data_IF_992788887838
#
_entry.id   IF_992788887838
#
_cell.length_a   1.000
_cell.length_b   1.000
_cell.length_c   1.000
_cell.angle_alpha   90.00
_cell.angle_beta   90.00
_cell.angle_gamma   90.00
#
_symmetry.space_group_name_H-M   'P 1'
#
loop_
_entity.id
_entity.type
_entity.pdbx_description
1 polymer ?
#
# COMPACT_ATOMS: atom_id res chain seq x y z
N UNK A 1 5.00 14.95 23.77
CA UNK A 1 6.44 16.01 23.68
C UNK A 1 7.34 15.43 22.64
N UNK A 2 7.92 14.18 22.66
CA UNK A 2 8.86 13.92 21.44
C UNK A 2 8.55 14.31 19.64
N UNK A 3 7.04 13.77 19.57
CA UNK A 3 6.60 14.37 18.25
C UNK A 3 6.57 16.25 18.02
N UNK A 4 6.51 16.96 18.96
CA UNK A 4 6.51 17.50 19.13
C UNK A 4 7.89 18.72 18.95
N UNK A 5 8.49 17.47 19.68
CA UNK A 5 10.31 18.54 19.77
C UNK A 5 11.08 17.23 18.47
N UNK A 6 10.33 16.36 17.81
CA UNK A 6 10.78 16.42 16.35
C UNK A 6 10.49 17.34 15.23
N UNK A 7 9.30 18.07 15.80
CA UNK A 7 8.85 19.13 14.64
C UNK A 7 9.18 20.56 14.36
N UNK A 8 9.66 20.34 15.96
CA UNK A 8 10.29 22.05 16.70
C UNK A 8 11.83 21.70 16.39
N UNK A 9 12.38 20.69 16.26
CA UNK A 9 13.60 20.33 15.07
C UNK A 9 13.81 20.20 14.19
N UNK A 10 12.35 19.61 13.03
CA UNK A 10 12.34 20.11 11.91
C UNK A 10 12.24 21.56 11.07
N UNK A 11 11.14 22.18 12.02
CA UNK A 11 10.98 23.81 11.63
C UNK A 11 12.28 24.35 12.10
N UNK A 12 13.19 24.22 13.03
CA UNK A 12 14.28 24.55 13.42
C UNK A 12 15.09 24.59 12.48
N UNK A 13 15.24 23.16 11.85
CA UNK A 13 16.26 22.52 10.68
C UNK A 13 16.16 23.51 9.08
N UNK A 14 14.50 23.96 9.02
CA UNK A 14 13.99 24.69 7.92
C UNK A 14 14.40 26.49 8.32
N UNK A 15 14.50 26.70 9.63
CA UNK A 15 14.72 27.69 9.95
C UNK A 15 16.36 28.12 10.36
N UNK A 16 17.23 26.57 10.09
CA UNK A 16 18.44 26.61 9.92
C UNK A 16 19.11 26.92 8.61
N UNK A 17 18.31 26.40 7.52
CA UNK A 17 18.44 26.55 6.14
C UNK A 17 17.83 27.72 5.22
N UNK A 18 17.58 28.87 6.49
CA UNK A 18 17.49 29.84 6.11
C UNK A 18 18.02 30.72 6.10
N UNK A 19 19.78 30.54 6.63
CA UNK A 19 20.56 31.59 6.61
C UNK A 19 21.20 31.31 4.99
N UNK A 20 21.36 29.84 5.02
CA UNK A 20 22.18 28.88 3.90
C UNK A 20 21.38 29.66 2.46
N UNK A 21 20.22 30.52 2.23
CA UNK A 21 19.87 31.19 1.26
C UNK A 21 20.13 32.83 1.39
N UNK A 22 20.86 33.41 2.46
CA UNK A 22 21.41 34.53 2.40
C UNK A 22 23.01 34.26 1.76
N UNK A 23 23.75 32.94 1.85
CA UNK A 23 24.87 33.10 1.61
C UNK A 23 25.26 32.73 0.07
N UNK A 24 23.96 32.49 -0.54
CA UNK A 24 23.56 31.81 -2.20
C UNK A 24 22.87 33.70 -3.19
N UNK A 25 23.20 34.36 -1.95
CA UNK A 25 23.31 35.56 -3.42
C UNK A 25 24.21 36.29 -3.51
N UNK A 26 25.44 36.02 -3.32
CA UNK A 26 26.91 36.48 -4.00
C UNK A 26 26.36 35.58 -5.75
N UNK A 27 25.66 34.97 -6.60
CA UNK A 27 25.93 34.89 -7.29
C UNK A 27 25.58 35.98 -8.52
N UNK A 28 26.49 36.72 -8.85
CA UNK A 28 25.89 37.58 -9.93
C UNK A 28 24.82 37.71 -10.67
N UNK A 29 23.72 38.06 -10.60
CA UNK A 29 22.71 38.10 -11.27
C UNK A 29 22.86 38.54 -12.61
N UNK A 30 22.48 37.67 -13.50
CA UNK A 30 22.92 37.83 -15.16
C UNK A 30 21.92 38.82 -15.54
N UNK A 31 21.91 39.86 -16.11
CA UNK A 31 21.20 40.81 -16.92
C UNK A 31 20.69 40.21 -17.83
N UNK A 32 18.94 40.53 -17.77
CA UNK A 32 18.19 40.36 -18.67
C UNK A 32 18.39 41.81 -19.41
N UNK A 33 19.26 42.21 -20.34
CA UNK A 33 19.49 42.67 -21.21
C UNK A 33 18.51 43.07 -22.01
N UNK A 34 16.89 43.67 -21.61
CA UNK A 34 16.21 43.65 -22.77
C UNK A 34 16.01 44.30 -23.41
N UNK A 35 16.21 43.45 -24.84
CA UNK A 35 16.31 44.89 -26.13
C UNK A 35 14.77 44.03 -27.01
N UNK A 36 14.53 45.12 -27.40
CA UNK A 36 13.12 45.06 -28.48
C UNK A 36 13.55 44.72 -29.79
N UNK A 37 12.14 43.66 -29.90
CA UNK A 37 12.29 43.31 -31.40
C UNK A 37 12.86 41.87 -31.91
N UNK A 38 13.24 40.92 -31.30
CA UNK A 38 13.43 39.66 -31.67
C UNK A 38 12.31 38.43 -31.37
N UNK A 39 12.15 37.92 -32.46
CA UNK A 39 11.01 36.75 -32.12
C UNK A 39 11.70 35.83 -31.62
N UNK A 40 10.91 34.78 -30.46
CA UNK A 40 11.34 33.93 -29.57
C UNK A 40 12.76 32.81 -29.88
N UNK A 41 13.79 33.30 -29.81
CA UNK A 41 14.81 32.21 -30.20
C UNK A 41 14.34 31.00 -29.11
N UNK A 42 14.53 29.69 -29.10
CA UNK A 42 14.54 28.84 -28.31
C UNK A 42 15.73 29.20 -27.05
N UNK A 43 14.87 28.83 -26.13
CA UNK A 43 15.38 29.49 -24.59
C UNK A 43 16.82 28.78 -24.77
N UNK A 44 17.89 29.12 -24.79
CA UNK A 44 19.06 28.57 -24.92
C UNK A 44 18.98 28.55 -23.29
N UNK A 45 19.05 26.84 -22.66
CA UNK A 45 19.08 27.05 -21.53
C UNK A 45 20.87 26.93 -21.12
N UNK A 46 21.44 27.91 -20.38
CA UNK A 46 22.71 27.56 -19.88
C UNK A 46 22.91 26.69 -19.17
N UNK A 47 24.03 26.23 -19.15
CA UNK A 47 24.66 24.99 -18.34
C UNK A 47 24.24 24.74 -16.93
N UNK A 48 24.21 26.04 -16.34
CA UNK A 48 23.70 26.25 -14.96
C UNK A 48 22.63 26.22 -14.71
N UNK A 49 21.92 26.64 -15.38
CA UNK A 49 20.78 26.60 -15.27
C UNK A 49 19.38 24.93 -15.84
N UNK A 50 20.33 24.54 -16.72
CA UNK A 50 19.92 23.04 -16.74
C UNK A 50 20.29 22.12 -15.70
N UNK A 51 21.50 22.21 -15.40
CA UNK A 51 22.17 21.63 -14.07
C UNK A 51 20.73 21.74 -13.05
N UNK A 52 20.56 23.24 -12.38
CA UNK A 52 19.64 23.29 -11.67
C UNK A 52 18.37 22.56 -12.00
N UNK A 53 17.93 22.83 -13.04
CA UNK A 53 16.23 22.21 -13.40
C UNK A 53 16.51 20.61 -13.20
N UNK A 54 17.70 19.90 -13.73
CA UNK A 54 18.24 18.44 -13.45
C UNK A 54 17.59 18.21 -11.99
N UNK A 55 18.62 19.16 -11.03
CA UNK A 55 18.82 18.63 -9.52
C UNK A 55 16.89 18.99 -8.79
N UNK A 56 16.29 19.67 -9.35
CA UNK A 56 15.03 20.15 -8.94
C UNK A 56 13.90 18.73 -9.62
N UNK A 57 14.11 18.73 -10.71
CA UNK A 57 13.44 17.65 -10.78
C UNK A 57 13.82 15.69 -10.15
N UNK A 58 15.09 15.83 -10.00
CA UNK A 58 15.45 14.33 -9.09
C UNK A 58 15.00 14.86 -7.45
N UNK A 59 15.22 15.88 -7.29
CA UNK A 59 14.55 16.29 -5.58
C UNK A 59 13.22 16.16 -5.86
N UNK A 60 12.70 15.98 -6.72
CA UNK A 60 10.95 16.25 -6.66
C UNK A 60 10.62 14.32 -6.89
N UNK A 61 11.50 14.18 -7.74
CA UNK A 61 11.37 12.62 -8.35
C UNK A 61 11.36 11.83 -6.97
N UNK A 62 12.17 12.02 -6.09
CA UNK A 62 12.48 11.00 -4.88
C UNK A 62 12.16 11.71 -3.73
N UNK A 63 11.85 12.86 -3.52
CA UNK A 63 10.62 13.37 -2.86
C UNK A 63 8.74 12.61 -2.67
N UNK A 64 8.35 13.48 -3.91
CA UNK A 64 6.96 13.11 -4.04
C UNK A 64 6.45 11.91 -5.00
N UNK A 65 7.99 11.41 -5.66
CA UNK A 65 7.80 10.42 -6.43
C UNK A 65 7.98 8.90 -6.08
N UNK A 66 8.55 9.07 -4.94
CA UNK A 66 9.02 7.86 -4.34
C UNK A 66 8.88 7.87 -2.87
N UNK A 67 9.76 8.80 -2.17
CA UNK A 67 9.35 8.74 -0.41
C UNK A 67 7.97 8.96 -0.16
N UNK A 68 7.51 9.78 -0.69
CA UNK A 68 6.20 9.99 -0.23
C UNK A 68 5.12 8.73 -0.25
N UNK A 69 5.30 8.22 -1.42
CA UNK A 69 4.33 6.57 -1.26
C UNK A 69 4.92 5.46 -0.86
N UNK A 70 6.37 5.65 -0.78
CA UNK A 70 6.56 4.56 0.50
C UNK A 70 6.58 4.63 1.64
N UNK A 71 6.31 5.87 2.38
CA UNK A 71 6.21 6.42 3.54
C UNK A 71 4.79 6.11 3.90
N UNK A 72 3.57 6.04 2.87
CA UNK A 72 2.27 5.49 3.00
C UNK A 72 2.38 4.09 2.97
N UNK A 73 2.79 3.34 2.00
CA UNK A 73 2.90 2.16 2.42
C UNK A 73 3.09 1.67 3.74
N UNK A 74 4.71 1.92 4.47
CA UNK A 74 5.08 1.95 5.56
C UNK A 74 3.76 1.69 6.81
N UNK A 75 3.16 2.92 6.24
CA UNK A 75 2.00 3.05 7.68
C UNK A 75 0.98 2.07 7.45
N UNK A 76 0.83 1.63 5.96
CA UNK A 76 -0.62 0.87 5.82
C UNK A 76 -0.12 -0.57 6.64
N UNK A 77 1.03 -1.08 6.72
CA UNK A 77 1.24 -2.32 7.07
C UNK A 77 1.09 -2.41 8.85
N UNK A 78 1.10 -1.32 9.23
CA UNK A 78 0.78 -1.24 10.72
C UNK A 78 -0.77 -1.87 10.84
N UNK A 79 -1.44 -1.82 9.73
CA UNK A 79 -2.99 -2.31 9.84
C UNK A 79 -3.18 -4.08 10.12
N UNK A 80 -2.00 -4.47 9.93
CA UNK A 80 -2.22 -6.36 10.14
C UNK A 80 -0.99 -6.56 11.19
N UNK A 81 -0.59 -5.38 11.95
CA UNK A 81 0.38 -5.40 12.78
C UNK A 81 -0.01 -5.38 14.24
N UNK A 82 -0.42 -6.49 15.24
CA UNK A 82 -1.03 -6.10 16.50
C UNK A 82 0.11 -5.99 17.83
N UNK A 83 0.77 -6.10 17.51
CA UNK A 83 2.51 -5.76 18.26
C UNK A 83 2.34 -3.99 18.22
N UNK A 84 2.49 -3.68 19.97
CA UNK A 84 2.27 -2.63 19.99
C UNK A 84 3.74 -1.59 19.59
N UNK A 85 4.95 -2.82 19.69
CA UNK A 85 5.56 -2.07 19.34
C UNK A 85 6.14 -1.50 17.95
N UNK A 86 6.04 -2.51 17.16
CA UNK A 86 5.92 -2.32 15.83
C UNK A 86 5.12 -1.34 15.75
N UNK A 87 3.85 -1.32 15.83
CA UNK A 87 2.66 -0.47 15.39
C UNK A 87 3.69 1.06 15.69
N UNK A 88 4.56 1.40 16.65
CA UNK A 88 5.23 2.35 16.96
C UNK A 88 5.95 2.68 16.22
N UNK A 89 6.85 1.49 15.92
CA UNK A 89 7.95 1.87 14.95
C UNK A 89 7.73 2.19 13.59
N UNK A 90 6.41 1.44 12.84
CA UNK A 90 6.15 1.94 11.59
C UNK A 90 6.00 3.15 11.99
N UNK A 91 5.05 3.70 12.57
CA UNK A 91 4.52 5.29 12.44
C UNK A 91 5.69 6.34 13.07
N UNK A 92 6.74 5.88 13.80
CA UNK A 92 7.82 6.56 13.50
C UNK A 92 8.52 6.83 12.10
N UNK A 93 8.89 5.21 11.49
CA UNK A 93 9.57 5.17 10.23
C UNK A 93 8.65 5.98 9.50
N UNK A 94 7.05 5.82 9.43
CA UNK A 94 6.71 6.91 8.46
C UNK A 94 6.68 8.34 8.46
N UNK A 95 6.97 8.81 10.18
CA UNK A 95 7.07 10.25 9.96
C UNK A 95 8.59 10.73 9.57
N UNK A 96 9.50 9.43 9.55
CA UNK A 96 10.83 9.92 9.41
C UNK A 96 11.18 10.14 7.85
N UNK A 97 10.33 9.24 7.17
CA UNK A 97 10.35 9.24 5.82
C UNK A 97 9.83 10.21 5.27
N UNK A 98 8.85 10.60 5.35
CA UNK A 98 7.67 11.63 5.90
C UNK A 98 8.24 13.32 5.89
N UNK A 99 9.38 13.10 6.74
CA UNK A 99 10.16 13.90 6.95
C UNK A 99 11.12 14.65 5.97
N UNK A 100 11.73 13.66 5.54
CA UNK A 100 12.91 13.48 4.84
C UNK A 100 12.45 13.81 3.51
N UNK A 101 11.00 13.51 3.08
CA UNK A 101 10.61 13.97 1.54
C UNK A 101 10.11 15.67 1.71
N UNK A 102 9.35 15.83 2.84
CA UNK A 102 9.34 17.43 2.93
C UNK A 102 10.17 18.19 2.70
N UNK A 103 11.58 17.76 3.22
CA UNK A 103 12.55 18.43 3.28
C UNK A 103 13.45 18.51 2.00
N UNK A 104 13.55 17.53 1.27
CA UNK A 104 13.40 17.25 -0.38
C UNK A 104 12.94 18.20 -1.19
N UNK A 105 11.61 18.09 -0.85
CA UNK A 105 11.06 18.98 -1.80
C UNK A 105 10.37 20.52 -1.64
N UNK A 106 11.19 21.10 0.01
CA UNK A 106 11.17 22.50 0.24
C UNK A 106 12.67 22.72 -0.68
N UNK A 107 13.84 21.75 -0.54
CA UNK A 107 15.22 22.16 -0.88
C UNK A 107 14.84 22.01 -2.52
N UNK A 108 14.00 21.74 -3.37
CA UNK A 108 13.52 21.56 -4.69
C UNK A 108 12.54 22.99 -4.82
N UNK A 109 11.74 23.29 -4.05
CA UNK A 109 10.77 24.54 -4.11
C UNK A 109 11.93 25.67 -3.90
N UNK A 110 12.60 25.86 -2.94
CA UNK A 110 13.62 26.93 -2.90
C UNK A 110 14.43 27.04 -4.28
N UNK A 111 15.37 25.69 -4.40
CA UNK A 111 15.63 25.97 -6.00
C UNK A 111 15.08 26.80 -7.30
N UNK A 112 13.73 26.17 -6.81
CA UNK A 112 12.81 26.99 -8.15
C UNK A 112 12.66 28.51 -7.99
N UNK A 113 12.69 28.79 -6.98
CA UNK A 113 12.15 30.11 -6.29
C UNK A 113 12.91 31.42 -6.76
N UNK A 114 14.30 30.52 -6.36
CA UNK A 114 15.59 31.54 -6.48
C UNK A 114 16.23 31.77 -8.02
N UNK A 115 16.13 30.33 -9.01
CA UNK A 115 16.62 30.32 -10.42
C UNK A 115 15.77 29.94 -10.86
N UNK A 116 14.66 30.07 -10.99
CA UNK A 116 13.49 29.82 -12.44
C UNK A 116 13.01 31.00 -12.54
N UNK A 117 12.39 31.05 -13.71
CA UNK A 117 11.47 32.13 -13.72
C UNK A 117 9.87 31.84 -13.56
N UNK A 118 9.48 32.10 -12.60
CA UNK A 118 7.92 31.76 -12.06
C UNK A 118 6.87 32.88 -11.91
N UNK A 119 6.91 32.88 -13.55
CA UNK A 119 5.81 33.17 -14.15
C UNK A 119 4.19 32.98 -13.61
N UNK A 120 4.11 31.47 -13.60
CA UNK A 120 3.01 30.24 -13.68
C UNK A 120 2.18 30.75 -14.57
N UNK A 121 3.06 30.79 -15.99
CA UNK A 121 2.22 30.85 -16.74
C UNK A 121 2.24 29.30 -17.41
N UNK A 122 2.50 28.32 -17.11
CA UNK A 122 2.55 26.97 -17.10
C UNK A 122 1.92 25.99 -15.82
N UNK A 123 1.27 25.24 -16.40
CA UNK A 123 0.21 24.10 -15.88
C UNK A 123 1.36 23.33 -14.61
N UNK A 124 2.63 22.66 -15.11
CA UNK A 124 3.40 22.49 -14.25
C UNK A 124 3.60 23.39 -12.51
N UNK A 125 4.16 24.72 -13.05
CA UNK A 125 4.18 25.72 -11.69
C UNK A 125 3.09 25.82 -11.29
N UNK A 126 1.82 26.60 -11.82
CA UNK A 126 0.78 26.34 -11.10
C UNK A 126 0.33 25.31 -10.13
N UNK A 127 0.41 23.93 -10.82
CA UNK A 127 0.38 22.48 -10.12
C UNK A 127 1.58 22.47 -9.07
N UNK A 128 2.07 22.45 -9.42
CA UNK A 128 3.85 22.45 -8.10
C UNK A 128 3.65 23.72 -6.94
N UNK A 129 3.14 24.94 -7.20
CA UNK A 129 2.97 25.49 -6.46
C UNK A 129 1.66 25.05 -4.91
N UNK A 130 0.60 24.74 -5.49
CA UNK A 130 -0.82 23.96 -5.28
C UNK A 130 -0.09 22.80 -4.29
N UNK A 131 0.56 22.40 -5.07
CA UNK A 131 1.09 20.50 -4.42
C UNK A 131 2.03 21.05 -3.47
N UNK A 132 3.39 22.20 -3.77
CA UNK A 132 3.98 22.26 -2.47
C UNK A 132 2.92 22.76 -0.96
N UNK A 133 1.67 23.58 -1.69
CA UNK A 133 1.35 24.22 -0.19
C UNK A 133 0.69 22.48 0.33
N UNK A 134 -0.31 21.64 -0.48
CA UNK A 134 -0.63 20.46 -0.02
C UNK A 134 0.09 19.72 0.79
N UNK A 135 1.67 19.67 0.63
CA UNK A 135 2.62 18.67 1.33
C UNK A 135 2.84 19.57 2.59
N UNK A 136 2.79 20.94 3.08
CA UNK A 136 2.82 21.30 4.19
C UNK A 136 1.36 21.07 4.61
N UNK A 137 0.36 21.09 4.16
CA UNK A 137 -0.67 20.93 5.54
C UNK A 137 -0.81 19.82 5.73
N UNK A 138 -0.29 18.99 4.97
CA UNK A 138 -0.51 17.15 5.77
C UNK A 138 0.53 16.98 6.80
N UNK A 139 1.36 17.62 7.55
CA UNK A 139 1.89 17.92 8.93
C UNK A 139 1.07 18.58 9.39
N UNK A 140 0.95 19.79 9.19
CA UNK A 140 0.13 20.37 10.05
C UNK A 140 -1.71 19.33 10.69
N UNK A 141 -1.99 18.94 9.29
CA UNK A 141 -3.21 17.76 9.49
C UNK A 141 -2.64 16.84 10.24
N UNK A 142 -1.53 16.41 10.59
CA UNK A 142 -1.32 15.42 11.48
C UNK A 142 -0.70 15.70 12.49
N UNK A 143 -0.92 17.08 13.13
CA UNK A 143 -0.36 17.71 14.77
C UNK A 143 -1.76 17.32 14.74
N UNK A 144 -2.74 18.19 14.39
CA UNK A 144 -4.03 17.82 14.95
C UNK A 144 -4.66 16.51 14.93
N UNK A 145 -3.85 15.84 14.89
CA UNK A 145 -4.47 14.36 15.66
C UNK A 145 -5.51 14.11 16.91
N UNK A 146 -7.17 13.74 16.65
CA UNK A 146 -7.64 13.41 17.69
C UNK A 146 -7.15 12.48 18.47
N UNK A 147 -7.41 12.39 19.99
CA UNK A 147 -7.41 11.50 20.96
C UNK A 147 -8.25 10.21 20.45
N UNK A 148 -7.38 8.96 20.63
CA UNK A 148 -8.34 7.69 20.32
C UNK A 148 -9.52 7.50 21.15
N UNK A 149 -10.50 6.85 20.37
CA UNK A 149 -11.90 6.34 21.22
C UNK A 149 -13.22 8.05 20.72
N UNK A 150 -12.58 8.78 19.80
CA UNK A 150 -13.48 10.16 19.47
C UNK A 150 -13.74 9.47 17.86
N UNK A 151 -15.17 10.19 18.43
CA UNK A 151 -15.75 10.00 16.67
C UNK A 151 -14.98 10.79 15.64
N UNK A 152 -14.40 11.85 15.97
CA UNK A 152 -14.18 12.75 15.18
C UNK A 152 -12.21 12.47 14.38
N UNK A 153 -11.56 11.25 15.57
CA UNK A 153 -10.81 10.23 15.22
C UNK A 153 -11.10 10.16 13.45
N UNK A 154 -12.10 9.48 13.09
CA UNK A 154 -12.29 8.65 12.20
C UNK A 154 -12.52 9.77 10.72
N UNK A 155 -13.20 10.74 10.81
CA UNK A 155 -12.96 11.99 9.69
C UNK A 155 -11.73 12.48 9.67
N UNK A 156 -10.57 12.36 10.36
CA UNK A 156 -9.57 13.02 10.77
C UNK A 156 -8.84 11.90 9.85
N UNK A 157 -9.19 10.66 10.23
CA UNK A 157 -8.06 9.87 9.56
C UNK A 157 -8.36 9.83 8.04
N UNK A 158 -9.78 9.23 7.73
CA UNK A 158 -10.41 9.61 6.36
C UNK A 158 -9.57 11.09 5.56
N UNK A 159 -9.55 11.86 5.95
CA UNK A 159 -9.46 13.55 5.74
C UNK A 159 -7.91 13.61 5.54
N UNK A 160 -6.86 12.79 6.40
CA UNK A 160 -5.38 12.76 6.19
C UNK A 160 -5.13 11.67 5.10
N UNK A 161 -5.72 10.66 5.44
CA UNK A 161 -5.34 9.57 4.33
C UNK A 161 -5.65 10.31 2.96
N UNK A 162 -6.82 10.61 2.29
CA UNK A 162 -7.42 11.25 1.15
C UNK A 162 -6.57 11.89 1.12
N UNK A 163 -5.97 13.27 1.48
CA UNK A 163 -5.16 14.23 1.36
C UNK A 163 -3.80 13.51 0.76
N UNK A 164 -3.03 12.65 1.79
CA UNK A 164 -1.89 11.89 1.40
C UNK A 164 -1.82 11.10 0.22
N UNK A 165 -2.95 10.52 -0.31
CA UNK A 165 -2.47 9.88 -1.23
C UNK A 165 -2.89 11.18 -2.20
N UNK A 166 -3.81 11.81 -2.43
CA UNK A 166 -3.73 12.85 -3.40
C UNK A 166 -2.59 13.80 -3.34
N UNK A 167 -1.66 14.10 -2.40
CA UNK A 167 -0.40 14.54 -2.67
C UNK A 167 0.55 13.84 -3.61
N UNK A 168 0.34 11.97 -2.91
CA UNK A 168 1.17 11.43 -3.83
C UNK A 168 0.76 11.48 -5.74
N UNK A 169 -0.47 11.65 -5.70
CA UNK A 169 -1.11 11.25 -7.27
C UNK A 169 -0.47 12.31 -7.88
N UNK A 170 -0.99 13.45 -6.96
CA UNK A 170 -0.41 15.12 -7.89
C UNK A 170 0.90 15.14 -8.21
N UNK A 171 1.58 15.02 -7.11
CA UNK A 171 2.90 14.96 -7.18
C UNK A 171 3.46 14.15 -8.23
N UNK A 172 3.08 12.84 -8.67
CA UNK A 172 3.60 11.85 -9.39
C UNK A 172 3.28 12.44 -11.12
N UNK A 173 1.88 13.29 -11.30
CA UNK A 173 1.60 13.65 -12.19
C UNK A 173 2.08 15.36 -12.87
N UNK A 174 2.78 15.48 -11.81
CA UNK A 174 3.30 16.84 -11.54
C UNK A 174 4.76 16.48 -12.38
N UNK A 175 5.29 15.22 -12.05
CA UNK A 175 6.88 15.04 -12.56
C UNK A 175 6.59 14.45 -13.93
N UNK A 176 5.62 13.72 -14.05
CA UNK A 176 5.45 13.84 -15.67
C UNK A 176 5.32 15.16 -16.31
N UNK A 177 3.97 15.93 -16.21
CA UNK A 177 3.97 17.06 -16.82
C UNK A 177 5.55 17.89 -16.52
N UNK A 178 6.68 18.34 -15.82
CA UNK A 178 7.86 18.25 -15.53
C UNK A 178 8.45 18.32 -16.60
N UNK A 179 8.63 16.67 -17.09
CA UNK A 179 9.03 16.01 -18.11
C UNK A 179 8.86 16.43 -18.69
N UNK A 180 7.66 16.42 -19.92
CA UNK A 180 6.76 16.58 -21.03
C UNK A 180 7.54 18.12 -20.89
N UNK A 181 7.41 19.21 -20.17
CA UNK A 181 7.85 20.59 -20.55
C UNK A 181 9.17 20.57 -20.31
N UNK A 182 10.31 20.12 -20.01
CA UNK A 182 11.72 19.86 -20.21
C UNK A 182 11.73 19.48 -21.35
N UNK A 183 11.11 18.55 -21.77
CA UNK A 183 11.37 17.99 -23.28
C UNK A 183 11.22 19.11 -24.77
N UNK A 184 9.81 19.90 -24.12
CA UNK A 184 9.19 20.44 -25.17
C UNK A 184 10.56 22.12 -25.07
N UNK A 185 10.73 22.49 -24.15
CA UNK A 185 11.76 23.53 -23.47
C UNK A 185 13.25 23.32 -24.25
N UNK A 186 13.82 22.21 -23.94
CA UNK A 186 14.99 22.16 -24.08
C UNK A 186 15.34 20.80 -25.76
N UNK A 187 14.36 20.74 -26.23
CA UNK A 187 14.42 19.54 -27.19
C UNK A 187 15.18 18.14 -27.09
N UNK A 188 15.55 18.03 -26.11
CA UNK A 188 16.31 17.03 -25.39
C UNK A 188 15.26 15.55 -24.89
N UNK A 189 15.77 14.45 -25.37
CA UNK A 189 14.90 12.99 -25.21
C UNK A 189 14.59 12.97 -23.53
N UNK A 190 13.75 12.86 -23.38
CA UNK A 190 13.26 12.78 -21.49
C UNK A 190 12.67 11.25 -21.34
N UNK A 191 12.79 9.94 -22.73
CA UNK A 191 12.15 9.16 -22.43
C UNK A 191 12.84 7.92 -21.35
N UNK A 192 14.04 7.88 -21.41
CA UNK A 192 14.54 6.60 -20.34
C UNK A 192 14.14 7.11 -19.08
N UNK A 193 13.97 8.51 -18.56
CA UNK A 193 13.92 9.14 -17.12
C UNK A 193 12.03 8.84 -16.95
N UNK A 194 11.69 8.50 -18.02
CA UNK A 194 9.95 8.68 -18.24
C UNK A 194 9.72 6.93 -18.10
N UNK A 195 10.56 6.42 -18.64
CA UNK A 195 10.13 4.69 -18.65
C UNK A 195 10.81 4.62 -16.96
N UNK A 196 12.10 4.97 -16.62
CA UNK A 196 11.91 5.00 -15.16
C UNK A 196 11.37 5.24 -14.59
N UNK A 197 11.05 5.79 -14.26
CA UNK A 197 9.66 6.55 -13.51
C UNK A 197 8.31 5.60 -13.56
N UNK A 198 8.08 5.48 -15.04
CA UNK A 198 6.85 4.39 -14.75
C UNK A 198 6.94 2.82 -14.59
N UNK A 199 8.06 2.58 -14.82
CA UNK A 199 8.34 1.81 -13.84
C UNK A 199 8.20 1.44 -12.55
N UNK A 200 8.87 2.35 -11.60
CA UNK A 200 8.99 2.85 -10.51
C UNK A 200 7.88 3.07 -9.94
N UNK A 201 6.93 3.90 -10.52
CA UNK A 201 5.72 4.00 -9.89
C UNK A 201 4.67 2.79 -10.16
N UNK A 202 5.00 2.11 -11.07
CA UNK A 202 3.63 0.78 -11.26
C UNK A 202 4.50 0.09 -10.24
N UNK A 203 5.72 -0.32 -9.84
CA UNK A 203 6.13 -1.42 -8.72
C UNK A 203 5.78 -0.86 -7.67
N UNK A 204 5.49 0.76 -7.01
CA UNK A 204 4.87 0.83 -6.11
C UNK A 204 3.32 0.74 -5.86
N UNK A 205 2.59 0.78 -6.75
CA UNK A 205 1.63 0.21 -7.45
C UNK A 205 1.06 -1.09 -6.77
N UNK A 206 1.92 -1.82 -7.59
CA UNK A 206 1.47 -3.09 -7.54
C UNK A 206 1.96 -3.73 -5.89
N UNK A 207 3.04 -2.96 -4.91
CA UNK A 207 3.24 -3.20 -3.82
C UNK A 207 2.15 -2.96 -3.02
N UNK A 208 1.46 -1.51 -3.49
CA UNK A 208 0.41 -1.16 -2.37
C UNK A 208 -0.69 -1.55 -2.84
N UNK A 209 -1.42 -2.34 -4.01
CA UNK A 209 -2.39 -3.04 -4.05
C UNK A 209 -2.38 -4.53 -3.63
N UNK A 210 -0.69 -4.93 -3.52
CA UNK A 210 -0.58 -6.22 -2.93
C UNK A 210 -0.75 -6.35 -1.15
N UNK A 211 -0.12 -5.29 -0.97
CA UNK A 211 -0.26 -5.20 0.90
C UNK A 211 -2.03 -5.58 1.14
N UNK A 212 -2.74 -5.27 0.65
CA UNK A 212 -4.28 -5.22 1.48
C UNK A 212 -4.49 -6.91 0.99
N UNK A 213 -4.16 -7.37 0.00
CA UNK A 213 -4.32 -8.87 -0.38
C UNK A 213 -3.50 -9.92 0.40
N UNK A 214 -2.53 -9.26 0.96
CA UNK A 214 -1.15 -10.72 1.04
C UNK A 214 -1.48 -11.72 2.52
N UNK A 215 -2.35 -11.79 3.19
CA UNK A 215 -2.92 -12.45 3.86
C UNK A 215 -3.57 -13.32 3.04
N UNK A 216 -4.70 -13.42 2.33
CA UNK A 216 -5.45 -13.93 1.36
C UNK A 216 -4.51 -14.73 0.96
N UNK A 217 -3.36 -14.17 -0.13
CA UNK A 217 -2.64 -14.76 -1.27
C UNK A 217 -1.71 -15.68 -0.16
N UNK A 218 -1.27 -15.77 0.83
CA UNK A 218 -0.39 -16.48 1.82
C UNK A 218 -1.52 -17.64 2.53
N UNK A 219 -2.26 -17.39 2.59
CA UNK A 219 -3.43 -18.44 2.96
C UNK A 219 -3.94 -19.59 1.69
N UNK A 220 -4.27 -19.17 0.55
CA UNK A 220 -4.09 -19.73 -0.85
C UNK A 220 -2.79 -20.82 -0.77
N UNK A 221 -1.73 -19.81 -0.69
CA UNK A 221 -0.29 -20.90 -1.16
C UNK A 221 -0.08 -21.63 -0.22
N UNK A 222 -0.58 -21.57 0.94
CA UNK A 222 -0.45 -22.67 2.38
C UNK A 222 -1.74 -24.12 2.16
N UNK A 223 -2.62 -23.69 1.55
CA UNK A 223 -3.78 -24.24 0.75
C UNK A 223 -3.38 -25.27 -0.16
N UNK A 224 -2.60 -24.85 -1.11
CA UNK A 224 -2.07 -25.16 -2.22
C UNK A 224 -0.81 -26.37 -2.31
N UNK A 225 -0.18 -26.19 -0.86
CA UNK A 225 1.03 -26.94 -0.77
C UNK A 225 0.21 -28.32 0.21
N UNK A 226 -0.26 -28.11 1.06
CA UNK A 226 -1.22 -29.10 2.11
C UNK A 226 -2.12 -29.91 0.92
N UNK A 227 -2.59 -29.84 -0.24
CA UNK A 227 -3.37 -30.40 -1.17
C UNK A 227 -2.18 -31.13 -1.47
N UNK A 228 -0.90 -30.98 -2.00
CA UNK A 228 -0.03 -31.13 -3.13
C UNK A 228 0.75 -32.74 -2.17
N UNK A 229 0.66 -32.53 -1.04
CA UNK A 229 1.25 -33.43 0.05
C UNK A 229 0.32 -34.58 0.69
N UNK A 230 0.07 -35.76 -0.28
CA UNK A 230 -0.82 -36.39 0.84
C UNK A 230 -0.06 -37.05 1.40
N UNK A 231 -0.38 -36.51 2.68
CA UNK A 231 0.24 -37.96 3.91
C UNK A 231 0.65 -39.06 3.79
N UNK A 232 2.13 -39.54 3.90
CA UNK A 232 2.58 -40.79 3.95
C UNK A 232 1.50 -42.06 4.30
N UNK A 233 0.52 -41.77 5.26
CA UNK A 233 -0.01 -42.51 6.37
C UNK A 233 -1.21 -42.56 5.43
N UNK A 234 -1.95 -41.69 4.78
CA UNK A 234 -3.32 -41.52 3.83
C UNK A 234 -2.97 -42.44 2.93
N UNK A 235 -1.69 -42.22 1.81
CA UNK A 235 -1.50 -42.74 1.04
C UNK A 235 -1.42 -44.31 1.18
N UNK A 236 -0.70 -44.23 2.16
CA UNK A 236 -0.50 -46.30 2.47
C UNK A 236 -1.67 -47.01 3.12
N UNK A 237 -2.75 -45.97 3.49
CA UNK A 237 -4.15 -46.50 4.31
C UNK A 237 -4.99 -47.03 2.59
N UNK A 238 -5.14 -45.84 1.69
CA UNK A 238 -5.60 -46.10 0.38
C UNK A 238 -4.78 -47.22 -0.26
N UNK A 239 -3.59 -47.56 -0.18
CA UNK A 239 -3.39 -48.69 -1.03
C UNK A 239 -3.49 -50.18 -0.45
N UNK A 240 -3.67 -50.04 0.65
CA UNK A 240 -3.58 -50.96 1.75
C UNK A 240 -5.66 -51.49 1.85
N UNK A 241 -6.50 -50.27 1.65
CA UNK A 241 -7.83 -50.16 1.25
C UNK A 241 -8.32 -50.62 0.20
N UNK A 242 -7.43 -50.41 -0.75
CA UNK A 242 -7.52 -50.65 -2.33
C UNK A 242 -7.23 -52.49 -2.74
N UNK A 243 -6.33 -53.05 -2.10
CA UNK A 243 -5.48 -54.42 -1.42
C UNK A 243 -6.63 -55.15 -0.47
N UNK A 244 -7.34 -54.83 0.33
CA UNK A 244 -8.23 -55.05 1.26
C UNK A 244 -9.76 -55.30 0.30
N UNK A 245 -10.12 -54.32 -0.91
CA UNK A 245 -11.19 -54.51 -1.78
C UNK A 245 -10.87 -55.60 -2.62
N UNK A 246 -9.75 -55.64 -3.38
CA UNK A 246 -8.94 -56.35 -4.23
C UNK A 246 -9.04 -58.14 -3.60
N UNK A 247 -8.88 -58.36 -2.57
CA UNK A 247 -8.69 -59.77 -1.95
C UNK A 247 -10.44 -60.02 -1.53
N UNK A 248 -11.05 -58.80 -1.15
CA UNK A 248 -12.67 -59.41 -1.04
C UNK A 248 -13.46 -59.68 -1.99
N UNK A 249 -12.63 -58.92 -3.64
CA UNK A 249 -13.46 -59.62 -4.72
C UNK A 249 -12.97 -60.75 -5.49
N UNK A 250 -11.71 -61.59 -5.38
CA UNK A 250 -11.60 -62.43 -5.22
C UNK A 250 -11.96 -63.63 -4.36
N UNK A 251 -12.36 -63.35 -3.24
CA UNK A 251 -13.43 -64.35 -2.24
C UNK A 251 -14.15 -64.23 -2.10
N UNK A 252 -15.00 -62.91 -2.82
CA UNK A 252 -16.15 -63.34 -3.21
C UNK A 252 -16.17 -63.64 -4.50
N UNK A 253 -15.62 -63.97 -5.75
CA UNK A 253 -15.73 -64.36 -6.91
C UNK A 253 -15.56 -66.11 -6.74
N UNK A 254 -14.89 -66.29 -5.74
CA UNK A 254 -14.49 -67.65 -5.29
C UNK A 254 -15.62 -68.18 -4.96
N UNK A 255 -16.59 -67.92 -3.91
CA UNK A 255 -17.87 -68.05 -3.41
C UNK A 255 -19.27 -67.96 -3.96
N UNK A 256 -18.56 -66.39 -5.46
CA UNK A 256 -20.11 -67.01 -6.13
C UNK A 256 -20.23 -68.04 -7.25
N UNK A 257 -18.87 -68.25 -7.73
CA UNK A 257 -18.58 -69.67 -8.78
C UNK A 257 -19.16 -71.01 -7.75
N UNK A 258 -19.18 -71.12 -6.59
CA UNK A 258 -19.66 -72.53 -5.80
C UNK A 258 -21.10 -72.01 -5.44
N UNK A 259 -21.64 -71.22 -5.76
CA UNK A 259 -23.39 -71.22 -5.10
C UNK A 259 -24.13 -71.04 -6.04
N UNK A 260 -24.14 -71.26 -7.43
CA UNK A 260 -24.80 -71.37 -8.58
C UNK A 260 -25.47 -72.68 -9.05
N UNK A 261 -26.43 -73.17 -8.45
CA UNK A 261 -27.56 -73.88 -8.79
C UNK A 261 -28.58 -73.79 -8.35
N UNK A 262 -29.78 -73.38 -9.40
CA UNK A 262 -30.42 -72.56 -9.67
C UNK A 262 -32.09 -73.22 -9.18
N UNK A 263 -32.73 -72.81 -7.71
CA UNK A 263 -34.18 -72.72 -8.34
C UNK A 263 -35.41 -71.46 -7.74
N UNK A 264 -35.84 -71.08 -8.30
CA UNK A 264 -37.37 -69.58 -8.29
C UNK A 264 -37.63 -69.89 -6.91
N UNK A 265 -38.18 -68.49 -6.49
CA UNK A 265 -39.69 -68.39 -6.14
C UNK A 265 -39.63 -66.94 -4.93
N UNK A 266 -40.86 -66.15 -5.38
CA UNK A 266 -40.45 -64.92 -4.59
C UNK A 266 -42.29 -65.03 -4.11
N UNK A 267 -42.95 -64.28 -3.04
CA UNK A 267 -42.53 -62.93 -2.21
C UNK A 267 -42.57 -62.57 -0.70
N UNK A 268 -42.72 -61.47 -0.77
CA UNK A 268 -43.70 -60.58 0.54
C UNK A 268 -43.23 -60.56 2.17
N UNK A 269 -42.98 -59.18 2.04
CA UNK A 269 -42.64 -58.70 3.54
C UNK A 269 -42.27 -56.97 4.04
N UNK A 270 -43.07 -56.38 4.35
CA UNK A 270 -42.57 -55.28 5.21
C UNK A 270 -41.82 -54.71 5.88
N UNK A 271 -41.59 -53.53 6.90
CA UNK A 271 -41.95 -52.06 6.58
C UNK A 271 -41.09 -51.36 7.43
N UNK A 272 -40.07 -49.88 7.11
CA UNK A 272 -39.82 -48.99 7.88
C UNK A 272 -40.34 -47.52 8.05
N UNK A 273 -40.48 -47.01 9.60
CA UNK A 273 -40.71 -45.96 9.99
C UNK A 273 -39.87 -45.30 10.27
N UNK A 274 -40.06 -43.90 9.84
CA UNK A 274 -38.95 -42.67 10.13
C UNK A 274 -38.82 -42.17 11.49
N UNK A 275 -37.97 -41.78 12.04
CA UNK A 275 -37.62 -40.96 13.43
C UNK A 275 -36.21 -39.99 13.53
N UNK A 276 -36.19 -39.72 12.51
CA UNK A 276 -34.89 -38.72 12.16
C UNK A 276 -34.90 -37.00 13.01
N UNK A 277 -36.22 -36.56 12.68
CA UNK A 277 -36.37 -35.12 12.97
C UNK A 277 -36.34 -34.05 14.07
N UNK A 278 -36.26 -34.23 15.33
CA UNK A 278 -35.99 -33.66 16.54
C UNK A 278 -34.48 -33.73 17.23
N UNK A 279 -33.75 -34.81 16.85
CA UNK A 279 -32.43 -34.30 17.87
C UNK A 279 -31.50 -33.35 16.56
N UNK A 280 -31.52 -33.43 15.25
CA UNK A 280 -31.23 -31.99 14.42
C UNK A 280 -31.57 -30.47 15.01
N UNK A 281 -32.60 -30.41 15.24
CA UNK A 281 -33.15 -28.96 15.55
C UNK A 281 -32.62 -28.50 17.17
N UNK A 282 -32.30 -29.76 18.04
CA UNK A 282 -31.81 -29.40 19.78
C UNK A 282 -30.32 -29.31 19.34
N UNK A 283 -29.12 -29.88 18.49
CA UNK A 283 -27.83 -29.23 17.87
C UNK A 283 -27.85 -28.29 17.50
N UNK A 284 -28.45 -27.62 16.27
CA UNK A 284 -28.21 -26.23 15.77
C UNK A 284 -28.68 -25.43 16.45
N UNK A 285 -29.44 -25.18 17.69
CA UNK A 285 -29.51 -24.34 18.62
C UNK A 285 -28.60 -24.34 19.70
N UNK A 286 -28.22 -25.38 20.66
CA UNK A 286 -26.92 -25.43 21.02
C UNK A 286 -25.99 -24.81 20.54
N UNK A 287 -25.60 -24.91 19.43
CA UNK A 287 -24.32 -24.46 18.74
C UNK A 287 -24.70 -22.75 17.94
N UNK A 288 -25.97 -22.34 17.97
CA UNK A 288 -25.64 -21.26 17.78
C UNK A 288 -25.65 -19.96 19.07
N UNK A 289 -26.29 -20.57 19.94
CA UNK A 289 -26.22 -19.82 21.42
C UNK A 289 -24.95 -20.26 22.27
N UNK A 290 -24.17 -21.37 21.99
CA UNK A 290 -22.03 -21.17 22.31
C UNK A 290 -21.57 -19.89 21.31
N UNK A 291 -21.88 -19.93 20.09
CA UNK A 291 -21.37 -18.70 19.26
C UNK A 291 -21.66 -17.50 19.61
N UNK A 292 -23.06 -17.25 20.45
CA UNK A 292 -22.90 -15.92 20.51
C UNK A 292 -22.34 -15.68 21.87
N UNK A 293 -22.23 -16.21 22.79
CA UNK A 293 -22.18 -16.05 23.61
C UNK A 293 -20.29 -16.27 24.20
N UNK A 294 -19.61 -16.62 23.22
CA UNK A 294 -18.18 -16.35 22.76
C UNK A 294 -17.91 -15.06 22.24
N UNK A 295 -18.75 -14.43 21.18
CA UNK A 295 -18.98 -13.09 20.62
C UNK A 295 -18.84 -12.50 21.54
N UNK A 296 -20.10 -12.28 22.48
CA UNK A 296 -20.01 -10.97 23.94
C UNK A 296 -18.55 -11.32 24.35
N UNK A 297 -18.08 -12.31 24.92
CA UNK A 297 -17.01 -12.53 26.19
C UNK A 297 -15.53 -11.45 24.99
N UNK A 298 -15.64 -11.84 23.61
CA UNK A 298 -14.62 -11.54 23.03
C UNK A 298 -14.57 -9.73 22.92
N UNK A 299 -15.71 -9.33 23.03
CA UNK A 299 -15.77 -8.09 23.12
C UNK A 299 -15.40 -7.30 24.28
N UNK A 300 -15.95 -8.12 25.20
CA UNK A 300 -16.00 -7.42 27.02
C UNK A 300 -14.74 -7.25 27.50
N UNK A 301 -13.88 -8.51 26.72
CA UNK A 301 -11.88 -8.57 26.86
C UNK A 301 -11.12 -7.42 26.63
N UNK A 302 -11.84 -7.29 25.47
CA UNK A 302 -11.16 -6.50 24.44
C UNK A 302 -11.43 -4.79 25.07
N UNK A 303 -12.63 -4.67 25.55
CA UNK A 303 -13.25 -3.47 26.10
C UNK A 303 -12.19 -3.16 27.93
N UNK A 304 -11.85 -3.54 28.28
CA UNK A 304 -11.28 -3.55 29.61
C UNK A 304 -9.74 -3.93 29.71
N UNK A 305 -8.95 -3.50 28.37
CA UNK A 305 -7.59 -3.67 28.68
C UNK A 305 -7.03 -2.25 28.18
N UNK A 306 -7.89 -1.49 28.25
CA UNK A 306 -6.98 -0.23 28.54
C UNK A 306 -7.61 1.29 28.95
#
# INVERSE_FOLDING_TARGET
MILGNFVAASLLLLLLLLPCVGSLRDTPRLVQSRRNGQPPNPLQLTPELSTQITVHAFLLWVSVGFLMPVGIIIIRVSHRVHCITKLKALFYAHVIVQTVAILLATAAAVLSVINFENSFSNTHQRLGAALYALIWIQPVVAFLRPHRGTKVRGVWYLLHWLLGTGVCVLGVANVYIGLHTYRERSSRTVSLWASLLTAEVSIVAVVYLLQDKWEYLMKQARVGDEQVTPSPLESIMDVMLLLQAEVRDTKSRKVFLEGFTPKLGIPLGMPWRTTRNKEDKLLTRKTQAEGKQLETESEDKLQNSF
#
